data_IF_101378033526
#
_entry.id   IF_101378033526
#
_cell.length_a   1.000
_cell.length_b   1.000
_cell.length_c   1.000
_cell.angle_alpha   90.00
_cell.angle_beta   90.00
_cell.angle_gamma   90.00
#
_symmetry.space_group_name_H-M   'P 1'
#
loop_
_entity.id
_entity.type
_entity.pdbx_description
1 polymer ?
#
# COMPACT_ATOMS: atom_id res chain seq x y z
N UNK A 1 -6.63 -15.07 -68.63
CA UNK A 1 -7.30 -13.69 -68.71
C UNK A 1 -6.19 -13.23 -67.41
N UNK A 2 -5.17 -12.52 -67.88
CA UNK A 2 -3.87 -11.67 -67.05
C UNK A 2 -4.81 -10.32 -66.41
N UNK A 3 -4.55 -9.67 -65.97
CA UNK A 3 -4.63 -9.07 -64.96
C UNK A 3 -3.56 -8.49 -63.87
N UNK A 4 -2.27 -7.47 -64.10
CA UNK A 4 -0.98 -7.14 -63.83
C UNK A 4 -1.50 -6.41 -62.81
N UNK A 5 -1.26 -6.08 -61.55
CA UNK A 5 -1.79 -4.70 -60.62
C UNK A 5 0.05 -4.18 -60.38
N UNK A 6 0.15 -2.94 -60.46
CA UNK A 6 1.07 -2.16 -60.95
C UNK A 6 1.70 -1.66 -59.24
N UNK A 7 2.74 -2.23 -58.58
CA UNK A 7 3.21 -1.58 -57.70
C UNK A 7 4.06 -0.15 -58.01
N UNK A 8 3.72 0.64 -56.97
CA UNK A 8 4.25 2.05 -57.00
C UNK A 8 4.85 2.70 -55.77
N UNK A 9 6.60 2.16 -55.81
CA UNK A 9 7.52 2.82 -54.90
C UNK A 9 7.40 4.53 -54.80
N UNK A 10 7.25 4.56 -53.64
CA UNK A 10 7.59 6.14 -52.76
C UNK A 10 8.93 6.56 -52.64
N UNK A 11 9.75 7.24 -53.82
CA UNK A 11 11.02 7.77 -53.53
C UNK A 11 10.85 8.54 -52.38
N UNK A 12 11.85 8.35 -51.53
CA UNK A 12 12.06 9.53 -50.56
C UNK A 12 13.61 9.81 -50.85
N UNK A 13 13.66 11.18 -51.49
CA UNK A 13 14.37 11.94 -51.29
C UNK A 13 15.45 12.23 -50.26
N UNK A 14 17.24 12.10 -49.92
CA UNK A 14 17.99 12.18 -49.18
C UNK A 14 17.80 14.63 -48.91
N UNK A 15 18.38 14.93 -47.73
CA UNK A 15 18.27 16.05 -47.43
C UNK A 15 20.13 16.34 -47.51
N UNK A 16 20.39 17.36 -48.28
CA UNK A 16 22.13 17.91 -48.42
C UNK A 16 22.37 18.23 -47.32
N UNK A 17 23.59 17.90 -46.60
CA UNK A 17 24.62 18.49 -46.12
C UNK A 17 25.11 19.52 -46.30
N UNK A 18 24.53 20.59 -45.08
CA UNK A 18 25.63 21.65 -45.42
C UNK A 18 26.68 21.76 -44.02
N UNK A 19 27.37 22.12 -44.20
CA UNK A 19 28.92 22.13 -43.23
C UNK A 19 28.84 23.56 -43.27
N UNK A 20 29.52 24.03 -42.27
CA UNK A 20 30.07 25.09 -41.54
C UNK A 20 29.94 25.98 -40.77
N UNK A 21 30.40 25.52 -39.36
CA UNK A 21 30.21 27.05 -38.56
C UNK A 21 30.84 26.79 -36.99
N UNK A 22 32.11 27.28 -37.02
CA UNK A 22 32.61 27.62 -35.50
C UNK A 22 32.70 26.86 -34.29
N UNK A 23 34.10 26.24 -34.44
CA UNK A 23 34.43 25.29 -32.97
C UNK A 23 34.20 26.96 -31.84
N UNK A 24 34.04 27.37 -31.24
CA UNK A 24 33.95 28.48 -30.51
C UNK A 24 33.09 28.05 -29.32
N UNK A 25 33.78 28.21 -28.04
CA UNK A 25 32.74 27.93 -26.59
C UNK A 25 32.89 26.77 -25.64
N UNK A 26 33.90 26.25 -25.83
CA UNK A 26 33.48 25.09 -24.65
C UNK A 26 35.14 25.21 -23.62
N UNK A 27 35.38 26.51 -23.52
CA UNK A 27 36.59 26.69 -22.47
C UNK A 27 36.64 27.84 -21.75
N UNK A 28 35.34 28.38 -21.34
CA UNK A 28 35.18 29.37 -20.83
C UNK A 28 33.96 28.73 -19.72
N UNK A 29 33.80 27.76 -19.45
CA UNK A 29 32.69 28.06 -18.17
C UNK A 29 33.44 27.25 -16.94
N UNK A 30 34.86 26.69 -17.56
CA UNK A 30 35.57 26.08 -15.98
C UNK A 30 36.44 26.68 -15.20
N UNK A 31 36.48 28.21 -15.66
CA UNK A 31 37.72 29.20 -15.06
C UNK A 31 36.82 30.26 -13.79
N UNK A 32 35.53 30.33 -13.59
CA UNK A 32 34.81 30.74 -12.51
C UNK A 32 34.80 30.80 -11.17
N UNK A 33 35.13 29.75 -11.01
CA UNK A 33 34.81 28.59 -9.42
C UNK A 33 35.52 28.91 -8.61
N UNK A 34 36.90 29.78 -8.40
CA UNK A 34 38.00 29.71 -7.96
C UNK A 34 38.36 31.36 -7.24
N UNK A 35 37.30 32.32 -6.34
CA UNK A 35 37.26 32.93 -5.34
C UNK A 35 36.52 33.44 -5.00
N UNK A 36 36.41 32.92 -3.90
CA UNK A 36 34.88 33.59 -2.89
C UNK A 36 34.83 32.43 -1.79
N UNK A 37 35.53 31.83 -1.31
CA UNK A 37 35.40 31.60 0.37
C UNK A 37 36.13 32.05 1.34
N UNK A 38 35.72 33.17 1.55
CA UNK A 38 36.00 33.48 2.81
C UNK A 38 35.02 34.75 3.44
N UNK A 39 34.46 34.47 4.48
CA UNK A 39 33.29 35.37 5.08
C UNK A 39 31.88 34.98 4.68
N UNK A 40 31.44 34.43 5.44
CA UNK A 40 29.75 34.25 6.05
C UNK A 40 29.33 33.65 7.25
N UNK A 41 30.22 33.71 8.34
CA UNK A 41 29.53 33.65 10.02
C UNK A 41 28.40 34.33 10.10
N UNK A 42 27.38 34.30 9.24
CA UNK A 42 26.01 34.39 9.87
C UNK A 42 25.15 33.42 9.49
N UNK A 43 25.07 32.62 10.56
CA UNK A 43 23.61 31.92 10.79
C UNK A 43 22.33 32.59 10.07
N UNK A 44 22.10 32.80 9.09
CA UNK A 44 20.36 32.65 8.83
C UNK A 44 20.09 31.56 8.81
N UNK A 45 19.89 31.29 9.97
CA UNK A 45 18.77 30.67 10.53
C UNK A 45 17.55 31.10 9.37
N UNK A 46 17.68 29.74 8.21
CA UNK A 46 16.29 30.27 7.68
C UNK A 46 15.14 29.41 8.52
N UNK A 47 14.50 30.32 9.00
CA UNK A 47 13.02 30.11 9.90
C UNK A 47 13.24 28.88 9.09
N UNK A 48 12.45 27.47 9.33
CA UNK A 48 11.75 26.65 9.21
C UNK A 48 10.38 27.69 8.69
N UNK A 49 9.72 27.69 7.42
CA UNK A 49 8.12 28.08 7.53
C UNK A 49 7.56 26.78 7.90
N UNK A 50 7.15 26.90 9.09
CA UNK A 50 6.16 25.81 9.73
C UNK A 50 5.43 25.98 8.39
N UNK A 51 5.22 24.85 7.89
CA UNK A 51 3.93 24.34 6.95
C UNK A 51 2.77 24.73 7.49
N UNK A 52 1.41 24.93 6.90
CA UNK A 52 0.57 25.12 7.00
C UNK A 52 0.34 24.13 8.31
N UNK A 53 -0.53 24.64 9.06
CA UNK A 53 -1.20 24.09 10.50
C UNK A 53 -1.82 22.90 9.93
N UNK A 54 -1.24 21.70 9.86
CA UNK A 54 -1.90 19.98 9.46
C UNK A 54 -3.43 20.25 9.61
N UNK A 55 -4.06 20.77 10.70
CA UNK A 55 -5.73 20.95 11.14
C UNK A 55 -6.28 21.49 10.20
N UNK A 56 -5.45 22.49 9.30
CA UNK A 56 -6.22 23.76 8.75
C UNK A 56 -6.06 23.04 7.33
N UNK A 57 -6.99 22.83 6.25
CA UNK A 57 -6.93 22.65 4.49
C UNK A 57 -7.42 24.14 4.62
N UNK A 58 -5.80 24.36 4.02
CA UNK A 58 -5.68 25.80 3.62
C UNK A 58 -5.75 25.83 1.96
N UNK A 59 -5.71 24.86 1.30
CA UNK A 59 -5.94 24.61 -0.47
C UNK A 59 -6.99 24.07 -1.02
N UNK A 60 -7.53 24.36 -1.73
CA UNK A 60 -9.28 24.52 -1.98
C UNK A 60 -9.35 22.93 -2.63
N UNK A 61 -10.19 22.10 -2.31
CA UNK A 61 -10.27 20.79 -2.57
C UNK A 61 -9.70 20.60 -4.21
N UNK A 62 -8.67 19.68 -4.33
CA UNK A 62 -7.66 19.41 -5.29
C UNK A 62 -8.65 18.30 -6.33
N UNK A 63 -8.44 18.18 -7.70
CA UNK A 63 -9.17 17.24 -8.26
C UNK A 63 -8.24 16.07 -8.64
N UNK A 64 -8.52 14.58 -8.26
CA UNK A 64 -7.18 14.28 -8.48
C UNK A 64 -7.58 12.86 -9.52
N UNK A 65 -9.09 13.34 -10.55
CA UNK A 65 -9.46 12.76 -11.25
C UNK A 65 -8.06 12.43 -12.56
N UNK A 66 -8.37 11.49 -13.43
CA UNK A 66 -7.31 11.28 -14.78
C UNK A 66 -7.46 12.55 -15.50
N UNK A 67 -8.36 13.59 -15.92
CA UNK A 67 -8.68 14.51 -16.32
C UNK A 67 -8.37 15.47 -15.25
N UNK A 68 -7.96 15.70 -14.35
CA UNK A 68 -7.79 16.89 -13.47
C UNK A 68 -6.46 17.85 -14.02
N UNK A 69 -6.39 19.19 -14.00
CA UNK A 69 -5.34 20.13 -14.30
C UNK A 69 -3.93 19.14 -13.75
N UNK A 70 -2.75 19.87 -14.55
CA UNK A 70 -1.50 19.29 -13.89
C UNK A 70 -1.66 20.01 -12.42
N UNK A 71 -0.75 19.25 -11.44
CA UNK A 71 -0.04 19.47 -9.91
C UNK A 71 0.74 20.79 -10.40
N UNK A 72 0.28 22.53 -10.18
CA UNK A 72 1.53 23.79 -10.22
C UNK A 72 1.84 23.51 -9.37
N UNK A 73 2.22 22.99 -8.45
CA UNK A 73 3.00 23.02 -7.14
C UNK A 73 4.44 22.37 -7.00
N UNK A 74 5.65 22.75 -6.50
CA UNK A 74 6.60 22.14 -7.33
C UNK A 74 7.00 21.11 -6.19
N UNK A 75 6.03 21.29 -5.08
CA UNK A 75 6.45 20.45 -4.14
C UNK A 75 4.54 19.97 -3.80
N UNK A 76 4.09 18.50 -3.86
CA UNK A 76 2.80 18.69 -3.50
C UNK A 76 2.42 18.45 -2.28
N UNK A 77 1.87 19.52 -1.58
CA UNK A 77 1.25 19.88 0.00
C UNK A 77 0.57 19.11 0.21
N UNK A 78 0.19 17.95 -0.13
CA UNK A 78 -0.18 16.69 0.57
C UNK A 78 0.71 15.96 0.85
N UNK A 79 2.58 16.35 0.94
CA UNK A 79 3.30 15.93 1.09
C UNK A 79 4.14 15.75 2.07
N UNK A 80 4.13 15.98 3.05
CA UNK A 80 4.22 16.72 4.39
C UNK A 80 5.70 15.58 5.20
N UNK A 81 6.61 16.85 5.05
CA UNK A 81 8.03 16.68 5.93
C UNK A 81 7.69 17.29 7.06
N UNK A 82 7.47 15.84 8.20
CA UNK A 82 7.60 16.43 9.90
C UNK A 82 8.82 16.38 10.08
N UNK A 83 9.40 15.75 9.59
CA UNK A 83 10.86 15.73 10.35
C UNK A 83 12.15 15.62 8.86
N UNK A 84 12.94 16.90 8.81
CA UNK A 84 14.00 17.33 7.39
C UNK A 84 14.51 15.47 6.50
N UNK A 85 14.44 14.30 7.31
CA UNK A 85 15.40 13.73 6.42
C UNK A 85 14.22 12.78 5.62
N UNK A 86 12.96 13.39 6.18
CA UNK A 86 12.14 13.22 4.87
C UNK A 86 11.81 13.41 3.62
N UNK A 87 12.39 14.46 3.57
CA UNK A 87 13.35 14.91 2.19
C UNK A 87 14.34 13.82 1.11
N UNK A 88 14.56 13.01 1.98
CA UNK A 88 15.68 12.25 0.77
C UNK A 88 14.55 11.14 0.73
N UNK A 89 13.42 10.79 1.30
CA UNK A 89 12.48 9.73 0.96
C UNK A 89 11.38 10.16 0.17
N UNK A 90 11.24 11.37 -0.28
CA UNK A 90 10.09 12.12 -1.11
C UNK A 90 10.57 12.31 -2.22
N UNK A 91 9.92 12.61 -3.42
CA UNK A 91 10.67 12.74 -4.83
C UNK A 91 9.91 14.57 -4.98
N UNK A 92 10.60 15.25 -5.39
CA UNK A 92 9.79 16.84 -4.78
C UNK A 92 8.86 17.14 -6.23
N UNK A 93 8.87 16.36 -7.16
CA UNK A 93 8.44 17.06 -8.36
C UNK A 93 7.58 15.61 -8.58
N UNK A 94 6.61 14.62 -7.75
CA UNK A 94 5.99 14.12 -8.04
C UNK A 94 4.98 14.47 -7.36
N UNK A 95 3.88 14.86 -8.07
CA UNK A 95 2.60 14.73 -7.27
C UNK A 95 1.61 13.60 -7.34
N UNK A 96 1.06 13.63 -5.99
CA UNK A 96 -0.22 12.36 -5.43
C UNK A 96 -1.11 12.79 -6.78
N UNK A 97 -1.37 11.19 -7.46
CA UNK A 97 -2.23 10.94 -8.64
C UNK A 97 -3.34 10.22 -7.85
N UNK A 98 -4.51 10.39 -8.40
CA UNK A 98 -5.83 9.36 -8.22
C UNK A 98 -5.61 8.56 -9.72
N UNK A 99 -5.38 7.32 -9.55
CA UNK A 99 -5.30 6.35 -10.38
C UNK A 99 -7.11 5.91 -10.69
N UNK A 100 -7.83 5.21 -9.75
CA UNK A 100 -8.76 5.15 -9.87
C UNK A 100 -9.88 5.24 -8.58
N UNK A 101 -11.15 5.16 -9.34
CA UNK A 101 -12.17 5.30 -8.34
C UNK A 101 -13.28 4.25 -8.33
N UNK A 102 -14.36 3.94 -7.44
CA UNK A 102 -15.62 3.04 -8.16
C UNK A 102 -15.35 1.80 -7.12
N UNK A 103 -14.74 1.61 -6.19
CA UNK A 103 -14.70 0.36 -4.83
C UNK A 103 -15.67 1.16 -4.03
N UNK A 104 -16.49 -0.12 -3.30
CA UNK A 104 -17.26 0.11 -2.12
C UNK A 104 -16.15 0.19 -0.94
N UNK A 105 -15.14 -0.71 -0.77
CA UNK A 105 -14.10 -0.69 0.13
C UNK A 105 -12.51 -1.17 -1.03
N UNK A 106 -11.82 -0.76 -1.25
CA UNK A 106 -10.56 -0.71 -1.29
C UNK A 106 -9.69 -1.46 -0.35
N UNK A 107 -8.82 -2.72 -0.50
CA UNK A 107 -8.07 -3.28 0.40
C UNK A 107 -7.08 -4.38 0.10
N UNK A 108 -6.14 -4.50 0.09
CA UNK A 108 -5.79 -5.36 0.05
C UNK A 108 -4.05 -5.33 -1.27
N UNK A 109 -3.90 -4.24 -1.49
CA UNK A 109 -2.94 -4.01 -2.79
C UNK A 109 -1.79 -5.03 -2.44
N UNK A 110 -1.37 -5.39 -3.87
CA UNK A 110 -0.01 -6.75 -4.15
C UNK A 110 0.78 -5.48 -5.29
N UNK A 111 1.95 -5.85 -5.78
CA UNK A 111 2.40 -5.27 -6.82
C UNK A 111 3.17 -6.50 -7.50
N UNK A 112 2.44 -6.70 -9.10
CA UNK A 112 3.22 -7.83 -9.49
C UNK A 112 4.40 -7.39 -10.79
N UNK A 113 5.89 -7.70 -9.91
CA UNK A 113 6.92 -7.67 -10.92
C UNK A 113 6.66 -7.65 -12.17
N UNK A 114 6.76 -8.90 -12.46
CA UNK A 114 6.52 -9.77 -13.48
C UNK A 114 5.87 -8.87 -14.83
N UNK A 115 4.45 -9.04 -14.08
CA UNK A 115 3.14 -8.39 -14.86
C UNK A 115 3.14 -6.93 -15.12
N UNK A 116 3.96 -6.47 -14.11
CA UNK A 116 3.67 -4.92 -13.96
C UNK A 116 2.43 -4.32 -13.54
N UNK A 117 1.48 -4.60 -12.83
CA UNK A 117 0.69 -4.81 -12.40
C UNK A 117 0.58 -4.40 -10.98
N UNK A 118 -0.75 -3.28 -10.46
CA UNK A 118 -1.38 -3.58 -9.10
C UNK A 118 -2.35 -4.28 -9.07
N UNK A 119 -2.69 -5.08 -8.06
CA UNK A 119 -3.98 -5.76 -8.10
C UNK A 119 -4.22 -5.25 -6.32
N UNK A 120 -5.52 -5.34 -6.83
CA UNK A 120 -5.99 -4.59 -5.12
C UNK A 120 -7.26 -5.60 -4.82
N UNK A 121 -8.01 -6.00 -3.74
CA UNK A 121 -9.47 -6.03 -3.39
C UNK A 121 -10.44 -5.50 -3.20
N UNK A 122 -11.77 -5.21 -3.72
CA UNK A 122 -13.02 -4.65 -3.84
C UNK A 122 -13.81 -5.46 -2.72
N UNK A 123 -13.77 -5.33 -1.18
CA UNK A 123 -14.03 -6.68 -0.74
C UNK A 123 -15.65 -7.24 -0.61
N UNK A 124 -16.33 -5.63 -0.53
CA UNK A 124 -18.16 -5.67 -0.60
C UNK A 124 -18.32 -6.02 -1.75
N UNK A 125 -17.66 -6.25 -2.96
CA UNK A 125 -17.88 -6.13 -4.20
C UNK A 125 -17.72 -8.20 -4.58
N UNK A 126 -16.57 -8.45 -3.78
CA UNK A 126 -16.38 -9.54 -4.02
C UNK A 126 -15.26 -9.95 -5.22
N UNK A 127 -14.84 -8.61 -5.65
CA UNK A 127 -13.86 -8.62 -6.97
C UNK A 127 -12.37 -8.53 -6.25
N UNK A 128 -11.05 -8.43 -7.67
CA UNK A 128 -9.81 -8.45 -7.29
C UNK A 128 -10.10 -7.22 -8.55
N UNK A 129 -9.49 -6.34 -8.75
CA UNK A 129 -9.30 -5.40 -9.96
C UNK A 129 -7.53 -5.58 -9.79
N UNK A 130 -7.69 -4.92 -11.06
CA UNK A 130 -6.07 -4.92 -11.86
C UNK A 130 -6.04 -3.79 -12.30
N UNK A 131 -4.84 -2.71 -11.99
CA UNK A 131 -4.73 -1.51 -12.52
C UNK A 131 -3.10 -1.76 -13.62
N UNK A 132 -2.89 -2.01 -15.04
CA UNK A 132 -1.71 -1.56 -15.57
C UNK A 132 -1.03 -1.21 -15.70
N UNK A 133 0.58 -0.87 -15.57
CA UNK A 133 1.18 0.04 -15.64
C UNK A 133 1.64 0.49 -16.76
N UNK A 134 1.39 -0.14 -17.97
CA UNK A 134 1.85 0.03 -19.72
C UNK A 134 0.92 1.09 -19.96
N UNK A 135 -0.48 1.19 -19.66
CA UNK A 135 -1.48 2.04 -20.31
C UNK A 135 -2.33 2.45 -19.38
N UNK A 136 -1.80 2.85 -18.09
CA UNK A 136 -3.15 2.64 -17.10
C UNK A 136 -4.84 2.42 -16.67
N UNK A 137 -4.48 1.87 -17.58
CA UNK A 137 -5.69 0.78 -17.68
C UNK A 137 -6.03 -0.26 -16.84
N UNK A 138 -7.56 -0.07 -15.49
CA UNK A 138 -8.26 -1.05 -14.95
C UNK A 138 -9.10 -1.47 -15.08
N UNK A 139 -9.40 -3.06 -14.76
CA UNK A 139 -9.81 -4.16 -15.10
C UNK A 139 -10.23 -4.99 -13.72
N UNK A 140 -11.91 -5.55 -14.01
CA UNK A 140 -11.42 -6.50 -12.86
C UNK A 140 -10.78 -8.07 -13.27
N UNK A 141 -10.03 -8.34 -12.47
CA UNK A 141 -8.76 -9.69 -12.32
C UNK A 141 -9.35 -10.69 -12.19
N UNK A 142 -10.50 -10.59 -11.00
CA UNK A 142 -11.16 -11.67 -10.62
C UNK A 142 -12.58 -10.98 -10.06
N UNK A 143 -13.88 -12.16 -10.58
CA UNK A 143 -15.02 -12.28 -9.60
C UNK A 143 -15.27 -13.29 -8.74
N UNK A 144 -16.13 -13.27 -7.66
CA UNK A 144 -16.69 -14.49 -6.45
C UNK A 144 -14.96 -14.52 -6.25
N UNK A 145 -14.45 -13.71 -5.28
CA UNK A 145 -13.27 -13.57 -4.38
C UNK A 145 -13.52 -14.03 -3.26
N UNK A 146 -14.65 -14.65 -3.05
CA UNK A 146 -15.33 -15.08 -1.42
C UNK A 146 -14.78 -13.65 -0.22
N UNK A 147 -14.87 -12.36 -0.71
CA UNK A 147 -14.47 -11.38 -0.32
C UNK A 147 -13.32 -11.07 0.30
N UNK A 148 -12.37 -11.31 -0.75
CA UNK A 148 -10.65 -10.88 -0.51
C UNK A 148 -10.22 -9.87 0.54
N UNK A 149 -9.65 -10.11 0.91
CA UNK A 149 -8.63 -9.07 1.35
C UNK A 149 -7.37 -8.46 0.87
N UNK A 150 -6.59 -9.04 2.23
CA UNK A 150 -5.17 -9.12 2.06
C UNK A 150 -4.57 -9.93 0.46
N UNK A 151 -3.81 -9.07 0.07
CA UNK A 151 -2.80 -10.15 -1.22
C UNK A 151 -1.61 -9.58 -0.66
N UNK A 152 -0.44 -10.69 -1.53
CA UNK A 152 0.98 -10.39 -2.04
C UNK A 152 1.10 -11.45 -2.75
N UNK A 153 2.47 -11.02 -3.46
CA UNK A 153 2.99 -12.28 -4.18
C UNK A 153 4.47 -12.66 -3.46
N UNK A 154 4.07 -14.18 -3.44
CA UNK A 154 5.64 -14.52 -3.06
C UNK A 154 6.79 -14.65 -3.50
N UNK A 155 8.01 -15.26 -3.16
CA UNK A 155 9.16 -15.07 -4.07
C UNK A 155 9.03 -15.77 -5.49
N UNK A 156 8.12 -16.40 -5.35
CA UNK A 156 8.02 -17.67 -6.84
C UNK A 156 7.19 -16.80 -7.39
N UNK A 157 6.43 -15.24 -7.24
CA UNK A 157 5.96 -14.82 -8.14
C UNK A 157 4.17 -15.24 -7.90
N UNK A 158 3.85 -16.29 -6.74
CA UNK A 158 2.52 -16.94 -7.23
C UNK A 158 1.56 -15.58 -5.99
N UNK A 159 0.23 -15.55 -6.29
CA UNK A 159 -0.58 -14.77 -5.36
C UNK A 159 -0.98 -15.50 -4.10
N UNK A 160 -0.54 -15.23 -3.40
CA UNK A 160 -2.00 -15.02 -1.44
C UNK A 160 -2.51 -14.32 -1.59
N UNK A 161 -3.57 -14.98 -1.05
CA UNK A 161 -5.04 -14.12 -0.33
C UNK A 161 -5.95 -14.41 0.92
N UNK A 162 -6.13 -13.83 1.41
CA UNK A 162 -7.01 -13.66 2.53
C UNK A 162 -8.33 -13.38 2.27
N UNK A 163 -9.26 -14.54 2.36
CA UNK A 163 -10.87 -14.63 1.99
C UNK A 163 -11.82 -14.68 3.34
N UNK A 164 -12.14 -13.40 3.65
CA UNK A 164 -12.92 -13.26 4.24
C UNK A 164 -14.42 -14.51 4.45
N UNK A 165 -15.26 -14.26 3.16
CA UNK A 165 -16.57 -15.36 3.25
C UNK A 165 -16.14 -16.85 3.41
N UNK A 166 -14.87 -16.98 3.00
CA UNK A 166 -14.88 -18.73 3.26
C UNK A 166 -13.78 -18.67 4.04
N UNK A 167 -13.34 -18.05 4.68
CA UNK A 167 -12.51 -17.90 5.93
C UNK A 167 -11.37 -18.45 6.00
N UNK A 168 -10.78 -18.59 4.95
CA UNK A 168 -9.63 -19.01 4.76
C UNK A 168 -8.23 -17.98 4.17
N UNK A 169 -7.30 -18.51 4.02
CA UNK A 169 -5.63 -18.22 3.42
C UNK A 169 -5.38 -19.00 1.92
N UNK A 170 -5.61 -18.76 0.81
CA UNK A 170 -5.28 -19.59 -0.36
C UNK A 170 -3.84 -18.66 -1.17
N UNK A 171 -3.74 -19.44 -2.10
CA UNK A 171 -2.77 -19.23 -3.31
C UNK A 171 -3.22 -19.61 -4.43
N UNK A 172 -3.17 -18.29 -5.26
CA UNK A 172 -2.86 -19.24 -6.62
C UNK A 172 -1.73 -18.86 -7.38
N UNK A 173 -2.17 -20.64 -7.71
CA UNK A 173 -0.71 -21.35 -8.35
C UNK A 173 -0.58 -20.87 -9.99
N UNK A 174 0.94 -20.75 -10.63
CA UNK A 174 1.11 -20.37 -11.84
C UNK A 174 0.28 -21.05 -13.30
N UNK A 175 -0.45 -22.08 -12.66
CA UNK A 175 -1.04 -22.87 -13.46
C UNK A 175 -2.51 -22.68 -13.38
N UNK A 176 -3.00 -21.79 -12.60
CA UNK A 176 -4.09 -20.92 -11.92
C UNK A 176 -5.28 -21.81 -11.25
N UNK A 177 -4.89 -22.90 -11.05
CA UNK A 177 -5.34 -23.60 -10.03
C UNK A 177 -4.85 -22.94 -8.48
N UNK A 178 -5.69 -23.19 -7.87
CA UNK A 178 -6.09 -22.40 -5.82
C UNK A 178 -5.60 -23.87 -4.78
N UNK A 179 -4.82 -23.29 -4.12
CA UNK A 179 -4.22 -24.13 -3.06
C UNK A 179 -5.07 -23.51 -1.98
N UNK A 180 -5.63 -24.20 -1.39
CA UNK A 180 -6.26 -23.54 0.23
C UNK A 180 -4.68 -24.47 1.04
N UNK A 181 -4.68 -22.66 1.75
CA UNK A 181 -3.47 -23.06 2.49
C UNK A 181 -3.60 -22.87 3.95
N UNK A 182 -4.50 -22.36 4.63
CA UNK A 182 -5.42 -22.48 6.25
C UNK A 182 -6.53 -22.27 5.99
N UNK A 183 -7.63 -22.90 6.81
CA UNK A 183 -9.07 -22.74 6.60
C UNK A 183 -9.30 -22.84 8.48
N UNK A 184 -8.37 -23.29 8.90
CA UNK A 184 -9.00 -23.49 10.57
C UNK A 184 -7.64 -23.99 11.27
N UNK A 185 -7.59 -23.89 12.28
CA UNK A 185 -6.77 -24.10 13.57
C UNK A 185 -7.38 -24.71 14.65
N UNK A 186 -6.34 -25.82 14.80
CA UNK A 186 -6.88 -26.97 16.14
C UNK A 186 -8.59 -27.40 15.69
N UNK A 187 -8.99 -27.69 14.71
CA UNK A 187 -10.45 -28.06 14.59
C UNK A 187 -11.16 -27.35 14.43
N UNK A 188 -10.81 -25.47 14.78
CA UNK A 188 -11.93 -24.42 14.77
C UNK A 188 -11.64 -23.86 13.30
N UNK A 189 -12.77 -23.63 12.91
CA UNK A 189 -12.25 -22.46 11.44
C UNK A 189 -11.66 -21.04 11.83
N UNK A 190 -10.78 -20.25 11.41
CA UNK A 190 -9.84 -19.29 11.48
C UNK A 190 -11.18 -17.91 11.15
N UNK A 191 -10.86 -16.88 11.83
CA UNK A 191 -11.88 -16.08 11.82
C UNK A 191 -12.48 -15.11 10.46
N UNK A 192 -11.74 -14.30 9.81
CA UNK A 192 -11.40 -14.14 8.70
C UNK A 192 -10.40 -13.51 8.30
N UNK A 193 -9.29 -14.27 7.80
CA UNK A 193 -7.57 -13.86 7.53
C UNK A 193 -8.00 -12.46 7.24
N UNK A 194 -7.06 -11.30 7.13
CA UNK A 194 -7.16 -10.08 6.79
C UNK A 194 -5.60 -9.70 6.08
N UNK A 195 -4.86 -9.86 6.50
CA UNK A 195 -3.00 -9.14 5.53
C UNK A 195 -2.43 -10.32 5.67
N UNK A 196 -1.66 -10.37 4.75
CA UNK A 196 -0.64 -11.14 4.38
C UNK A 196 0.93 -10.90 4.19
N UNK A 197 1.74 -11.96 4.58
CA UNK A 197 3.19 -11.84 3.99
C UNK A 197 4.16 -12.81 4.04
N UNK A 198 4.75 -12.88 3.00
CA UNK A 198 5.90 -14.20 2.81
C UNK A 198 6.73 -13.92 3.24
N UNK A 199 7.79 -14.60 4.39
CA UNK A 199 8.72 -15.17 4.21
C UNK A 199 9.89 -15.63 3.49
N UNK A 200 11.35 -15.27 3.67
CA UNK A 200 12.47 -16.30 2.55
C UNK A 200 12.41 -17.76 2.75
N UNK A 201 11.91 -18.39 4.32
CA UNK A 201 12.00 -19.37 4.32
C UNK A 201 11.16 -20.25 3.57
N UNK A 202 10.07 -19.58 3.18
CA UNK A 202 8.99 -20.04 2.04
C UNK A 202 7.58 -20.45 3.26
N UNK A 203 7.17 -19.47 4.47
CA UNK A 203 6.13 -19.30 5.14
C UNK A 203 5.40 -18.29 5.38
N UNK A 204 4.13 -18.31 5.12
CA UNK A 204 3.49 -17.17 5.10
C UNK A 204 2.78 -16.94 6.23
N UNK A 205 3.00 -15.48 7.11
CA UNK A 205 2.22 -15.08 7.90
C UNK A 205 1.06 -14.12 7.85
N UNK A 206 0.13 -13.82 8.54
CA UNK A 206 -1.39 -13.15 8.34
C UNK A 206 -1.86 -13.25 9.63
N UNK A 207 -2.87 -12.38 9.41
CA UNK A 207 -3.41 -12.02 10.68
C UNK A 207 -5.29 -12.70 10.39
N UNK A 208 -5.72 -12.66 11.76
CA UNK A 208 -6.63 -13.32 11.45
C UNK A 208 -8.18 -12.49 12.71
N UNK A 209 -8.13 -11.59 12.41
CA UNK A 209 -9.13 -10.73 12.86
C UNK A 209 -10.62 -10.78 12.73
N UNK A 210 -11.73 -10.42 13.61
CA UNK A 210 -13.03 -10.84 12.91
C UNK A 210 -14.00 -10.24 12.14
N UNK A 211 -12.95 -8.90 11.26
CA UNK A 211 -13.70 -8.24 10.73
C UNK A 211 -14.88 -8.55 9.64
N UNK A 212 -14.20 -9.60 8.88
CA UNK A 212 -14.87 -10.25 7.39
C UNK A 212 -16.22 -10.72 8.21
N UNK A 213 -16.68 -11.91 9.50
CA UNK A 213 -17.37 -12.58 9.80
C UNK A 213 -18.75 -11.61 10.75
N UNK A 214 -17.99 -10.32 10.86
CA UNK A 214 -18.74 -8.98 11.96
C UNK A 214 -19.26 -8.31 10.82
N UNK A 215 -19.15 -8.06 10.19
CA UNK A 215 -19.46 -6.64 9.38
C UNK A 215 -20.10 -6.98 8.21
N UNK A 216 -19.90 -7.74 7.09
CA UNK A 216 -20.96 -8.14 5.98
C UNK A 216 -20.29 -9.05 5.04
N UNK A 217 -19.00 -9.53 5.12
CA UNK A 217 -18.98 -10.62 4.29
C UNK A 217 -20.02 -12.30 4.80
N UNK A 218 -20.07 -12.55 6.23
CA UNK A 218 -20.75 -13.55 6.43
C UNK A 218 -21.42 -14.31 5.64
N UNK A 219 -22.38 -13.41 4.89
CA UNK A 219 -23.69 -14.40 4.43
C UNK A 219 -23.60 -14.09 2.80
N UNK A 220 -23.60 -14.90 2.02
CA UNK A 220 -23.38 -14.49 0.69
C UNK A 220 -25.52 -14.17 0.27
N UNK A 221 -25.18 -13.09 -0.59
CA UNK A 221 -26.34 -13.12 -1.10
C UNK A 221 -26.81 -14.26 -2.00
N UNK A 222 -28.11 -14.68 -1.48
CA UNK A 222 -28.78 -15.51 -2.45
C UNK A 222 -28.80 -15.39 -3.72
N UNK A 223 -29.10 -13.91 -4.18
CA UNK A 223 -29.11 -13.93 -5.74
C UNK A 223 -27.77 -14.29 -6.37
N UNK A 224 -26.30 -14.13 -5.61
CA UNK A 224 -25.18 -14.51 -6.14
C UNK A 224 -24.53 -12.63 -6.18
N UNK A 225 -24.68 -11.70 -6.02
CA UNK A 225 -24.46 -10.26 -6.27
C UNK A 225 -23.53 -9.63 -5.31
N UNK A 226 -23.83 -10.14 -4.17
CA UNK A 226 -23.48 -9.11 -3.06
C UNK A 226 -23.52 -10.45 -1.24
N UNK A 227 -22.06 -10.18 -0.74
CA UNK A 227 -22.03 -10.69 0.84
C UNK A 227 -23.28 -10.26 1.63
N UNK A 228 -23.85 -9.14 1.24
CA UNK A 228 -24.72 -8.71 2.30
C UNK A 228 -25.99 -8.83 1.83
N UNK A 229 -27.09 -9.94 2.07
CA UNK A 229 -28.67 -9.94 1.53
C UNK A 229 -29.22 -8.68 2.03
N UNK A 230 -29.08 -8.34 2.78
CA UNK A 230 -30.26 -6.85 3.43
C UNK A 230 -29.81 -5.33 2.87
N UNK A 231 -28.53 -5.34 2.24
CA UNK A 231 -28.36 -3.83 1.23
C UNK A 231 -27.94 -3.26 2.15
N UNK A 232 -27.88 -2.82 3.00
CA UNK A 232 -27.60 -2.40 4.27
C UNK A 232 -26.05 -1.40 4.84
N UNK A 233 -25.62 -0.46 4.30
CA UNK A 233 -24.39 0.13 4.36
C UNK A 233 -23.90 0.12 6.25
N UNK A 234 -22.83 -0.41 6.20
CA UNK A 234 -22.37 -0.11 7.44
C UNK A 234 -21.94 1.34 7.23
N UNK A 235 -22.39 2.21 8.50
CA UNK A 235 -21.97 3.76 8.61
C UNK A 235 -20.70 4.56 8.56
N UNK A 236 -19.77 3.41 9.78
CA UNK A 236 -18.39 3.73 9.82
C UNK A 236 -17.80 4.02 8.72
N UNK A 237 -17.69 2.74 7.38
CA UNK A 237 -16.77 2.85 6.68
C UNK A 237 -17.32 2.35 5.12
N UNK A 238 -18.55 2.68 4.96
CA UNK A 238 -19.37 2.61 3.53
C UNK A 238 -19.69 1.36 3.08
N UNK A 239 -19.03 0.37 3.78
CA UNK A 239 -19.39 -1.18 3.99
C UNK A 239 -20.53 -1.84 3.75
N UNK A 240 -21.57 -2.56 3.40
CA UNK A 240 -22.48 -3.35 3.63
C UNK A 240 -22.21 -3.64 5.17
N UNK A 241 -23.54 -3.57 6.11
CA UNK A 241 -23.91 -4.08 7.40
C UNK A 241 -23.73 -5.80 7.41
N UNK A 242 -22.72 -6.49 7.54
CA UNK A 242 -23.10 -7.72 8.64
C UNK A 242 -23.93 -8.10 8.68
N UNK A 243 -24.10 -9.69 7.90
CA UNK A 243 -25.81 -10.64 8.35
C UNK A 243 -24.42 -11.22 9.29
N UNK A 244 -24.27 -11.56 10.35
CA UNK A 244 -23.53 -12.42 10.55
C UNK A 244 -24.01 -13.18 11.47
N UNK A 245 -24.24 -14.51 11.55
CA UNK A 245 -24.34 -15.52 11.93
C UNK A 245 -22.86 -16.24 12.58
N UNK A 246 -22.06 -15.83 11.84
CA UNK A 246 -20.70 -16.82 12.05
C UNK A 246 -20.25 -16.47 13.35
N UNK A 247 -20.22 -16.89 14.41
CA UNK A 247 -20.15 -17.13 15.83
C UNK A 247 -17.85 -17.15 15.79
N UNK A 248 -17.75 -16.22 15.88
CA UNK A 248 -15.67 -16.42 16.19
C UNK A 248 -16.13 -17.93 17.26
N UNK A 249 -14.87 -18.38 16.24
CA UNK A 249 -14.71 -20.15 17.53
C UNK A 249 -13.15 -19.54 18.05
N UNK A 250 -12.11 -18.71 17.40
CA UNK A 250 -11.27 -18.69 17.23
C UNK A 250 -10.89 -17.15 18.53
N UNK A 251 -10.04 -17.06 19.43
CA UNK A 251 -9.51 -15.62 19.34
C UNK A 251 -8.44 -15.25 18.34
N UNK A 252 -8.42 -13.83 18.21
CA UNK A 252 -7.72 -13.09 17.11
C UNK A 252 -6.83 -13.30 17.09
N UNK A 253 -5.83 -13.73 16.49
CA UNK A 253 -4.54 -13.92 16.33
C UNK A 253 -3.36 -14.16 14.72
N UNK A 254 -2.24 -14.24 15.08
CA UNK A 254 -1.51 -13.90 14.18
C UNK A 254 -0.66 -14.75 13.85
N UNK A 255 -0.76 -15.64 12.89
CA UNK A 255 -0.60 -17.14 12.01
C UNK A 255 0.78 -17.24 11.46
N UNK A 256 1.74 -18.23 11.27
CA UNK A 256 2.18 -18.41 10.75
C UNK A 256 2.36 -20.25 9.99
N UNK A 257 2.25 -19.98 8.79
CA UNK A 257 2.01 -21.58 8.33
C UNK A 257 3.64 -21.39 7.33
N UNK A 258 4.31 -22.68 8.06
CA UNK A 258 5.68 -22.91 7.52
C UNK A 258 5.54 -24.05 6.19
N UNK A 259 6.53 -24.05 5.96
CA UNK A 259 6.43 -24.40 4.46
C UNK A 259 6.59 -26.25 3.93
N UNK A 260 6.17 -26.79 5.58
CA UNK A 260 6.02 -28.09 5.93
C UNK A 260 4.39 -28.16 5.61
N UNK A 261 4.03 -26.81 5.75
CA UNK A 261 2.20 -27.00 5.93
C UNK A 261 1.58 -27.05 7.52
N UNK A 262 2.49 -26.91 8.72
CA UNK A 262 2.17 -26.51 9.90
C UNK A 262 1.64 -25.38 10.30
N UNK A 263 0.47 -25.14 10.92
CA UNK A 263 -0.06 -23.54 10.93
C UNK A 263 0.15 -23.39 12.57
N UNK A 264 0.67 -22.43 13.00
CA UNK A 264 1.20 -21.90 14.93
C UNK A 264 0.47 -20.81 14.89
N UNK A 265 -0.13 -20.47 15.80
CA UNK A 265 -0.39 -18.98 16.38
C UNK A 265 0.92 -18.24 16.76
N UNK A 266 1.37 -17.31 16.56
CA UNK A 266 2.95 -16.85 16.63
C UNK A 266 2.52 -15.99 17.50
N UNK A 267 1.04 -14.91 17.98
CA UNK A 267 0.80 -13.88 18.90
C UNK A 267 -0.61 -13.97 18.92
N UNK A 268 -0.87 -13.99 19.94
CA UNK A 268 -2.02 -14.28 20.68
C UNK A 268 -2.25 -12.98 20.91
N UNK A 269 -4.15 -13.08 20.74
CA UNK A 269 -5.18 -11.87 20.94
C UNK A 269 -4.74 -10.96 22.28
N UNK A 270 -4.31 -11.20 23.60
CA UNK A 270 -3.98 -10.55 24.83
C UNK A 270 -2.49 -9.34 24.49
N UNK A 271 -2.03 -10.11 23.33
CA UNK A 271 -0.55 -9.17 22.97
C UNK A 271 -0.72 -8.24 21.51
N UNK A 272 -1.72 -8.56 20.77
CA UNK A 272 -2.24 -7.65 19.70
C UNK A 272 -3.65 -7.80 19.62
N UNK A 273 -3.84 -6.89 20.11
CA UNK A 273 -5.59 -7.17 19.76
C UNK A 273 -6.18 -6.60 18.51
N UNK A 274 -7.67 -7.64 18.14
CA UNK A 274 -7.64 -7.63 16.42
C UNK A 274 -5.99 -7.17 15.74
N UNK A 275 -5.38 -7.80 15.39
CA UNK A 275 -4.52 -7.80 14.86
C UNK A 275 -4.95 -7.49 12.85
N UNK A 276 -4.19 -6.60 12.74
CA UNK A 276 -4.37 -6.36 11.13
C UNK A 276 -3.05 -5.83 10.04
N UNK A 277 -2.69 -5.32 9.70
CA UNK A 277 -1.77 -4.77 8.77
C UNK A 277 -0.12 -5.65 9.33
N UNK A 278 0.91 -6.19 8.89
CA UNK A 278 2.10 -6.65 8.98
C UNK A 278 2.88 -6.53 7.85
N UNK A 279 4.14 -6.36 8.09
CA UNK A 279 4.94 -6.67 7.60
C UNK A 279 6.58 -6.79 8.17
N UNK A 280 7.57 -7.33 7.48
CA UNK A 280 8.74 -7.44 7.78
C UNK A 280 9.42 -6.43 7.91
N UNK A 281 10.75 -6.26 8.89
CA UNK A 281 11.93 -5.18 8.29
C UNK A 281 12.78 -6.12 7.00
N UNK A 282 13.31 -5.07 6.22
CA UNK A 282 14.04 -5.52 5.26
C UNK A 282 14.78 -7.00 5.36
N UNK A 283 15.66 -6.74 6.57
CA UNK A 283 15.91 -8.26 6.81
C UNK A 283 15.71 -8.92 7.51
N UNK A 284 14.33 -9.05 7.68
CA UNK A 284 13.67 -10.25 8.15
C UNK A 284 13.59 -10.47 9.81
N UNK A 285 14.47 -9.50 10.73
CA UNK A 285 14.48 -9.86 11.80
C UNK A 285 13.66 -9.45 12.74
N UNK A 286 12.73 -8.47 12.32
CA UNK A 286 11.88 -7.68 12.70
C UNK A 286 10.43 -8.06 12.40
N UNK A 287 9.25 -8.49 12.66
CA UNK A 287 8.01 -8.49 12.78
C UNK A 287 7.21 -7.12 13.36
N UNK A 288 6.39 -6.38 12.08
CA UNK A 288 5.67 -5.40 12.47
C UNK A 288 4.13 -5.68 12.51
N UNK A 289 3.38 -5.42 13.50
CA UNK A 289 2.12 -5.69 13.42
C UNK A 289 0.93 -4.10 13.77
N UNK A 290 0.11 -4.34 13.02
CA UNK A 290 -1.00 -3.40 13.84
C UNK A 290 -2.04 -3.71 14.47
N UNK A 291 -2.72 -3.82 15.80
CA UNK A 291 -3.51 -4.14 16.22
C UNK A 291 -4.87 -2.44 16.19
N UNK A 292 -5.99 -2.89 15.71
CA UNK A 292 -6.77 -1.96 15.53
C UNK A 292 -7.57 -1.65 16.86
N UNK A 293 -6.93 -2.43 17.85
CA UNK A 293 -8.09 -2.24 19.05
C UNK A 293 -9.33 -1.85 19.36
N UNK A 294 -10.11 -2.07 20.20
CA UNK A 294 -11.12 -1.11 21.18
C UNK A 294 -10.74 0.41 20.31
N UNK A 295 -11.74 1.14 19.61
CA UNK A 295 -12.30 2.17 19.08
C UNK A 295 -11.30 3.47 19.32
N UNK A 296 -10.10 4.06 18.88
CA UNK A 296 -9.14 4.52 19.61
C UNK A 296 -7.93 4.26 19.79
N UNK A 297 -7.78 3.03 20.01
CA UNK A 297 -6.36 2.63 20.71
C UNK A 297 -5.67 2.07 19.77
N UNK A 298 -6.21 1.77 18.55
CA UNK A 298 -5.06 1.25 17.86
C UNK A 298 -3.54 1.56 17.99
N UNK A 299 -2.38 0.56 17.53
CA UNK A 299 -1.23 0.98 17.86
C UNK A 299 -0.65 0.33 16.74
N UNK A 300 1.05 -0.10 16.58
CA UNK A 300 1.71 -0.84 15.88
C UNK A 300 2.46 -1.70 17.36
N UNK A 301 2.74 -2.82 16.82
CA UNK A 301 4.04 -3.57 17.87
C UNK A 301 5.28 -3.96 17.42
N UNK A 302 5.79 -3.85 17.54
CA UNK A 302 7.44 -4.69 17.21
C UNK A 302 7.49 -6.39 18.00
N UNK A 303 8.50 -6.99 17.13
CA UNK A 303 9.01 -8.20 17.66
C UNK A 303 10.16 -8.37 16.95
N UNK A 304 10.91 -8.94 17.41
CA UNK A 304 12.22 -9.70 16.88
C UNK A 304 11.83 -11.37 16.82
N UNK A 305 12.53 -11.23 15.45
CA UNK A 305 11.99 -12.46 14.77
C UNK A 305 13.79 -13.70 14.89
N UNK A 306 13.60 -14.74 15.56
CA UNK A 306 14.97 -15.16 15.80
C UNK A 306 15.02 -16.23 14.63
N UNK A 307 16.19 -17.00 14.81
CA UNK A 307 16.28 -17.92 13.09
C UNK A 307 15.48 -19.18 13.43
N UNK A 308 15.06 -19.38 14.15
CA UNK A 308 13.52 -20.08 14.78
C UNK A 308 12.53 -19.77 13.93
N UNK A 309 12.29 -19.02 13.82
CA UNK A 309 11.13 -18.12 13.52
C UNK A 309 10.25 -17.67 14.47
N UNK A 310 11.10 -18.04 15.97
CA UNK A 310 10.20 -17.62 17.43
C UNK A 310 9.92 -16.36 17.28
N UNK A 311 9.29 -15.75 17.70
CA UNK A 311 8.84 -14.02 18.25
C UNK A 311 9.49 -14.17 19.54
N UNK A 312 10.40 -12.62 20.06
CA UNK A 312 10.42 -12.28 21.21
C UNK A 312 10.60 -10.75 21.29
N UNK A 313 10.77 -10.61 22.82
CA UNK A 313 11.13 -8.92 22.62
C UNK A 313 9.40 -7.94 22.18
N UNK A 314 9.08 -8.66 22.23
CA UNK A 314 7.56 -7.59 21.81
C UNK A 314 7.42 -6.07 22.59
N UNK A 315 6.63 -5.24 21.89
CA UNK A 315 7.17 -3.89 22.92
C UNK A 315 6.13 -3.24 21.71
N UNK A 316 5.59 -2.12 21.98
CA UNK A 316 4.61 -1.33 21.09
C UNK A 316 5.81 -0.38 20.29
N UNK A 317 5.70 -0.12 19.01
CA UNK A 317 6.86 0.49 18.47
C UNK A 317 5.96 2.35 17.94
N UNK A 318 4.28 2.30 18.07
CA UNK A 318 4.34 3.90 17.99
C UNK A 318 2.53 3.46 17.95
N UNK A 319 2.15 4.64 19.25
CA UNK A 319 0.43 4.93 19.07
C UNK A 319 -0.26 5.60 18.22
N UNK A 320 0.59 5.47 17.01
CA UNK A 320 0.35 6.66 15.85
C UNK A 320 -0.71 7.44 16.13
N UNK A 321 -0.41 8.40 17.06
CA UNK A 321 -0.50 9.84 17.16
C UNK A 321 0.27 10.79 16.60
N UNK A 322 -0.38 11.96 16.06
CA UNK A 322 0.38 13.02 15.44
C UNK A 322 -0.90 14.16 15.67
N UNK A 323 0.56 15.19 16.14
CA UNK A 323 -0.35 16.15 16.81
C UNK A 323 -1.61 16.20 17.71
N UNK A 324 -1.80 15.11 18.36
CA UNK A 324 -2.89 14.60 19.31
C UNK A 324 -3.93 14.09 18.67
N UNK A 325 -4.36 13.88 17.42
CA UNK A 325 -4.91 12.91 16.86
C UNK A 325 -4.26 11.65 16.61
N UNK A 326 -5.32 11.07 16.92
CA UNK A 326 -5.37 9.13 16.67
C UNK A 326 -5.01 8.91 14.90
N UNK A 327 -3.70 8.42 14.58
CA UNK A 327 -4.29 8.44 13.04
C UNK A 327 -3.95 6.60 13.26
N UNK A 328 -5.36 6.11 13.12
CA UNK A 328 -5.10 4.51 13.40
C UNK A 328 -4.68 3.55 12.00
N UNK A 329 -4.07 2.76 12.61
CA UNK A 329 -2.64 2.08 11.42
C UNK A 329 -3.96 1.02 10.92
N UNK A 330 -3.80 0.65 10.04
CA UNK A 330 -3.96 -0.44 8.99
C UNK A 330 -3.00 -1.10 8.32
N UNK A 331 -2.94 -1.27 7.07
CA UNK A 331 -2.14 -1.69 6.56
C UNK A 331 -0.67 -1.25 6.23
N UNK A 332 0.56 -1.67 5.90
CA UNK A 332 1.69 -1.04 5.92
C UNK A 332 2.99 -1.39 5.06
N UNK A 333 3.85 -1.04 4.53
CA UNK A 333 5.15 -1.89 4.43
C UNK A 333 6.26 -1.14 4.64
N UNK A 334 7.48 -1.96 4.82
CA UNK A 334 8.90 -1.39 5.14
C UNK A 334 9.53 -0.74 4.07
N UNK A 335 10.17 0.31 3.58
CA UNK A 335 11.17 0.78 2.40
C UNK A 335 12.22 -0.15 2.95
N UNK A 336 13.24 -0.12 2.13
CA UNK A 336 14.92 -0.50 1.84
C UNK A 336 15.46 -0.28 2.89
N UNK A 337 15.22 0.90 3.83
CA UNK A 337 15.83 1.47 5.11
C UNK A 337 15.06 1.08 6.45
N UNK A 338 14.14 0.33 6.19
CA UNK A 338 13.31 -0.04 7.14
C UNK A 338 12.09 0.75 7.81
N UNK A 339 12.25 2.20 7.45
CA UNK A 339 10.87 2.84 7.33
C UNK A 339 9.57 2.38 7.11
N UNK A 340 8.79 2.71 8.16
CA UNK A 340 7.26 1.94 7.94
C UNK A 340 6.69 2.99 7.32
N UNK A 341 6.15 2.82 5.95
CA UNK A 341 4.75 3.52 5.16
C UNK A 341 3.39 3.13 5.60
N UNK A 342 2.87 3.89 6.08
CA UNK A 342 1.52 2.98 7.32
C UNK A 342 0.43 4.10 6.68
N UNK A 343 -0.81 2.86 6.47
CA UNK A 343 -2.23 3.60 5.59
C UNK A 343 -2.70 3.93 7.19
N UNK A 344 -3.73 5.24 7.05
CA UNK A 344 -4.12 6.00 8.13
C UNK A 344 -5.30 6.32 8.38
N UNK A 345 -6.30 5.73 9.35
CA UNK A 345 -7.73 6.17 9.34
C UNK A 345 -7.46 7.20 10.92
N UNK A 346 -7.83 8.24 10.29
CA UNK A 346 -8.21 9.37 11.81
C UNK A 346 -10.02 9.63 11.38
N UNK A 347 -10.59 8.95 11.02
CA UNK A 347 -11.60 9.03 10.86
C UNK A 347 -12.60 10.27 10.45
N UNK A 348 -12.89 11.17 11.29
CA UNK A 348 -13.30 12.68 10.95
C UNK A 348 -12.38 13.64 11.21
N UNK A 349 -11.06 13.22 11.17
CA UNK A 349 -10.14 14.67 11.60
C UNK A 349 -9.45 14.56 10.07
N UNK A 350 -10.01 15.80 9.76
CA UNK A 350 -9.92 16.16 8.18
C UNK A 350 -8.08 16.78 8.30
N UNK A 351 -7.34 16.33 6.95
CA UNK A 351 -6.16 16.52 6.92
C UNK A 351 -5.33 15.38 8.07
N UNK A 352 -5.88 14.15 8.30
CA UNK A 352 -4.71 13.05 9.27
C UNK A 352 -5.06 11.61 8.51
N UNK A 353 -6.10 11.46 7.87
CA UNK A 353 -6.28 10.03 6.80
C UNK A 353 -5.32 10.13 5.77
N UNK A 354 -4.69 9.19 5.23
CA UNK A 354 -3.55 8.87 4.71
C UNK A 354 -2.27 8.22 4.62
N UNK A 355 -1.38 8.34 4.81
CA UNK A 355 -0.46 7.69 4.93
C UNK A 355 0.50 8.50 6.09
N UNK A 356 1.10 7.65 7.30
CA UNK A 356 2.41 8.52 7.86
C UNK A 356 3.29 7.39 8.15
N UNK A 357 4.44 8.05 7.74
CA UNK A 357 6.05 7.44 7.31
C UNK A 357 6.80 7.45 8.95
N UNK A 358 7.27 6.26 9.21
CA UNK A 358 7.94 6.11 10.55
C UNK A 358 9.21 5.70 10.37
N UNK A 359 10.36 6.32 11.56
CA UNK A 359 11.64 5.83 10.98
C UNK A 359 11.68 4.00 11.82
N UNK A 360 12.77 3.64 11.74
CA UNK A 360 12.86 2.33 12.59
C UNK A 360 13.00 2.50 14.35
N UNK A 361 13.34 3.83 14.86
CA UNK A 361 13.18 4.07 16.09
C UNK A 361 11.90 4.94 16.32
N UNK A 362 11.02 4.78 14.95
CA UNK A 362 9.65 5.33 15.69
C UNK A 362 9.55 6.85 15.89
N UNK A 363 9.93 7.39 15.42
CA UNK A 363 10.13 8.68 14.78
C UNK A 363 9.03 8.81 13.74
N UNK A 364 8.54 9.98 13.85
CA UNK A 364 7.45 10.42 12.84
C UNK A 364 8.26 11.25 11.84
N UNK A 365 8.38 10.63 10.67
CA UNK A 365 9.31 11.89 9.42
C UNK A 365 8.62 12.22 8.73
N UNK A 366 7.35 11.78 8.15
CA UNK A 366 6.60 12.28 7.05
C UNK A 366 4.80 11.75 7.25
N UNK A 367 4.45 12.53 6.07
CA UNK A 367 3.15 12.07 5.85
C UNK A 367 2.43 12.41 4.57
N UNK A 368 1.44 11.48 4.08
CA UNK A 368 0.68 11.89 2.79
C UNK A 368 -0.61 12.15 3.09
N UNK A 369 -1.38 13.10 3.04
CA UNK A 369 -2.63 13.32 3.35
C UNK A 369 -3.12 12.86 1.82
N UNK A 370 -4.43 12.26 2.20
CA UNK A 370 -5.52 12.32 1.22
C UNK A 370 -6.88 12.45 1.87
N UNK A 371 -7.99 12.38 0.97
CA UNK A 371 -9.31 13.13 0.73
C UNK A 371 -10.06 11.66 1.83
N UNK A 372 -9.62 10.51 1.64
CA UNK A 372 -9.93 9.29 1.71
C UNK A 372 -9.46 8.64 2.76
N UNK A 373 -9.72 7.52 4.00
CA UNK A 373 -9.73 7.08 5.18
C UNK A 373 -8.12 5.85 4.03
N UNK A 374 -7.04 5.87 4.38
CA UNK A 374 -6.59 4.94 3.64
C UNK A 374 -6.44 3.50 4.24
N UNK A 375 -6.89 2.75 3.83
CA UNK A 375 -6.52 0.85 4.88
C UNK A 375 -5.43 0.42 4.16
N UNK A 376 -4.89 0.57 3.05
CA UNK A 376 -3.64 -0.28 2.94
C UNK A 376 -2.59 0.49 1.87
N UNK A 377 -1.35 -0.08 1.80
CA UNK A 377 -0.67 0.32 0.66
C UNK A 377 0.97 -0.82 0.54
N UNK A 378 1.00 -0.76 -0.77
CA UNK A 378 2.32 -1.16 -1.18
C UNK A 378 3.26 -0.23 -2.32
N UNK A 379 4.58 -1.37 -2.04
CA UNK A 379 5.57 -0.30 -3.59
C UNK A 379 5.34 -1.00 -4.92
N UNK A 380 5.74 -0.52 -5.76
CA UNK A 380 5.32 -1.49 -6.49
C UNK A 380 6.29 -0.13 -8.03
N UNK A 381 6.10 -0.38 -8.96
CA UNK A 381 6.65 -0.01 -10.43
C UNK A 381 8.36 -0.44 -10.85
N UNK A 382 8.58 -0.48 -11.66
CA UNK A 382 10.23 -0.68 -12.36
C UNK A 382 11.17 -1.09 -11.21
N UNK A 383 11.17 0.17 -10.64
CA UNK A 383 12.16 1.02 -9.67
C UNK A 383 11.40 0.48 -7.99
N UNK A 384 10.07 -0.08 -7.49
CA UNK A 384 9.83 -0.35 -6.66
C UNK A 384 9.51 0.89 -6.20
N UNK A 385 9.59 2.26 -6.74
CA UNK A 385 9.89 3.41 -5.87
C UNK A 385 8.57 4.63 -6.13
N UNK A 386 7.60 3.84 -6.71
CA UNK A 386 6.26 4.15 -6.53
C UNK A 386 4.86 3.31 -5.43
N UNK A 387 4.58 4.17 -4.32
CA UNK A 387 4.07 4.30 -3.62
C UNK A 387 2.55 4.05 -3.88
N UNK A 388 1.75 2.84 -4.13
CA UNK A 388 0.55 2.54 -4.28
C UNK A 388 -0.48 3.30 -2.63
N UNK A 389 -1.53 3.96 -2.63
CA UNK A 389 -2.41 4.13 -1.62
C UNK A 389 -4.10 3.65 -1.55
N UNK A 390 -4.04 2.78 -1.04
CA UNK A 390 -5.80 2.11 -1.47
C UNK A 390 -6.24 2.96 -0.10
N UNK A 391 -7.39 3.49 -0.97
CA UNK A 391 -8.02 4.56 0.24
C UNK A 391 -9.72 4.49 -0.24
N UNK A 392 -10.37 3.65 0.67
CA UNK A 392 -11.60 3.52 0.98
C UNK A 392 -12.26 2.78 -0.65
N UNK A 393 -12.29 4.14 -1.30
CA UNK A 393 -13.04 3.87 -2.85
C UNK A 393 -11.99 4.23 -3.96
N UNK A 394 -11.24 4.74 -3.74
CA UNK A 394 -9.81 5.37 -4.82
C UNK A 394 -8.58 4.96 -4.85
N UNK A 395 -7.88 4.34 -5.33
CA UNK A 395 -6.52 4.09 -5.52
C UNK A 395 -5.63 5.19 -5.73
N UNK A 396 -4.47 5.64 -4.81
CA UNK A 396 -3.96 6.98 -5.04
C UNK A 396 -2.52 6.09 -6.06
N UNK A 397 -1.46 7.16 -5.83
CA UNK A 397 0.07 6.70 -6.35
C UNK A 397 1.31 7.90 -6.12
N UNK A 398 1.77 7.55 -5.83
CA UNK A 398 3.04 8.98 -5.65
C UNK A 398 4.27 8.23 -5.68
N UNK A 399 5.20 8.87 -6.73
CA UNK A 399 6.72 8.68 -6.42
C UNK A 399 7.44 8.71 -5.36
N UNK A 400 8.10 7.78 -5.59
CA UNK A 400 9.07 8.42 -3.96
C UNK A 400 10.61 8.09 -4.37
N UNK A 401 11.97 8.94 -3.40
CA UNK A 401 12.95 8.63 -3.67
C UNK A 401 14.10 7.54 -2.95
N UNK A 402 12.89 6.64 -2.38
CA UNK A 402 13.07 5.54 -1.90
C UNK A 402 12.38 3.83 -2.94
N UNK A 403 12.78 3.23 -1.80
CA UNK A 403 12.03 1.70 -2.87
C UNK A 403 11.83 1.34 -1.46
N UNK A 404 10.39 0.32 -2.29
CA UNK A 404 9.72 -0.70 -0.95
C UNK A 404 11.08 -1.98 -0.65
N UNK A 405 10.78 -2.28 0.75
CA UNK A 405 11.69 -3.62 1.03
C UNK A 405 10.95 -5.29 -0.05
N UNK A 406 9.65 -4.89 0.59
CA UNK A 406 8.99 -6.45 -0.31
C UNK A 406 9.44 -7.23 -1.26
N UNK A 407 9.25 -8.48 -1.77
CA UNK A 407 9.13 -8.65 -3.01
C UNK A 407 7.77 -8.59 -3.37
N UNK A 408 7.84 -7.93 -5.05
CA UNK A 408 6.27 -7.95 -5.69
C UNK A 408 6.89 -7.80 -7.02
#
# INVERSE_FOLDING_TARGET
MTTTTKQELFDIGEPEQQERGSAVGRRRFLAGLGAGAVALGAGVALGQEKGPNVTTVTTPPRDFGPNAAPNVYFWDPDVLAVDPSFNGLAQPNAPIQRLWTGALWAEGPAWNSQGRYLLWSDIPNSRQMRWIEDDGHVSVFRNNTNNSNGNMFDFQGRQLSCEHLTRRVVRYELDGSITVLADSFKGKRLNSPNDIVPHPDGSVWFTDPPYGAQLYEGTPDPAGGKSNAKGKLNNKVGQPAGVSDARQELPTQVYRLDSSGRLDAVIADDKVPNPNGLCFSPDFKKLYVSSTGPAGKGDIHVLDVGSDNKLSNQKVFTDCHVDGVHCGPDGFRADVFGNLWCASNAGRAVGYSGVTVWSPEAKLLGRIRLPEICGNVTFGGPKRNRLFMIASQSIYAVYTATQGASPG
#
